data_IF_597926164696
#
_entry.id   IF_597926164696
#
_cell.length_a   1.000
_cell.length_b   1.000
_cell.length_c   1.000
_cell.angle_alpha   90.00
_cell.angle_beta   90.00
_cell.angle_gamma   90.00
#
_symmetry.space_group_name_H-M   'P 1'
#
loop_
_entity.id
_entity.type
_entity.pdbx_description
1 polymer ?
#
# COMPACT_ATOMS: atom_id res chain seq x y z
N UNK A 1 -36.16 -60.39 -55.31
CA UNK A 1 -37.11 -59.36 -54.49
C UNK A 1 -35.85 -59.24 -53.56
N UNK A 2 -35.01 -57.96 -53.77
CA UNK A 2 -34.57 -57.29 -52.70
C UNK A 2 -34.12 -55.80 -53.22
N UNK A 3 -34.89 -54.79 -51.98
CA UNK A 3 -34.54 -53.43 -52.59
C UNK A 3 -34.26 -52.54 -51.97
N UNK A 4 -33.75 -51.12 -52.92
CA UNK A 4 -34.10 -50.10 -52.43
C UNK A 4 -33.37 -49.55 -51.39
N UNK A 5 -32.72 -48.80 -50.73
CA UNK A 5 -32.21 -47.28 -50.56
C UNK A 5 -30.74 -46.56 -50.55
N UNK A 6 -30.57 -45.45 -51.47
CA UNK A 6 -29.53 -44.52 -51.49
C UNK A 6 -30.05 -43.41 -51.33
N UNK A 7 -30.92 -42.31 -50.89
CA UNK A 7 -31.64 -41.16 -51.39
C UNK A 7 -31.81 -40.46 -50.14
N UNK A 8 -31.47 -40.61 -48.79
CA UNK A 8 -31.24 -40.37 -47.92
C UNK A 8 -30.45 -39.12 -46.91
N UNK A 9 -28.83 -39.88 -47.52
CA UNK A 9 -27.65 -39.37 -46.58
C UNK A 9 -27.19 -38.22 -47.28
N UNK A 10 -27.43 -37.55 -48.83
CA UNK A 10 -26.79 -36.30 -49.27
C UNK A 10 -28.22 -35.42 -49.17
N UNK A 11 -28.97 -35.26 -48.22
CA UNK A 11 -29.77 -33.88 -47.97
C UNK A 11 -29.47 -33.65 -46.64
N UNK A 12 -29.29 -34.54 -45.29
CA UNK A 12 -28.76 -33.86 -44.33
C UNK A 12 -27.20 -33.26 -44.42
N UNK A 13 -25.97 -33.83 -44.72
CA UNK A 13 -24.50 -33.34 -45.25
C UNK A 13 -24.54 -32.11 -46.18
N UNK A 14 -25.73 -31.79 -46.95
CA UNK A 14 -25.95 -30.64 -47.43
C UNK A 14 -26.62 -29.18 -46.50
N UNK A 15 -27.28 -29.51 -45.87
CA UNK A 15 -27.85 -29.12 -44.62
C UNK A 15 -27.03 -28.50 -43.54
N UNK A 16 -25.92 -29.46 -43.00
CA UNK A 16 -25.09 -29.43 -41.85
C UNK A 16 -23.89 -28.45 -42.75
N UNK A 17 -24.12 -28.42 -43.95
CA UNK A 17 -22.52 -27.48 -44.08
C UNK A 17 -23.41 -26.11 -44.69
N UNK A 18 -24.59 -25.87 -45.37
CA UNK A 18 -25.34 -24.99 -45.28
C UNK A 18 -25.05 -24.15 -43.84
N UNK A 19 -25.61 -25.01 -43.10
CA UNK A 19 -25.82 -24.00 -41.36
C UNK A 19 -24.02 -23.80 -40.87
N UNK A 20 -23.31 -24.58 -41.14
CA UNK A 20 -22.00 -24.11 -40.63
C UNK A 20 -21.11 -23.24 -41.72
N UNK A 21 -21.58 -22.88 -42.80
CA UNK A 21 -20.75 -21.62 -43.38
C UNK A 21 -21.63 -20.49 -43.20
N UNK A 22 -22.91 -20.51 -42.66
CA UNK A 22 -23.86 -19.20 -42.48
C UNK A 22 -23.15 -18.31 -40.90
N UNK A 23 -22.13 -19.57 -40.12
CA UNK A 23 -21.60 -19.11 -38.67
C UNK A 23 -20.13 -18.41 -38.61
N UNK A 24 -19.98 -18.17 -40.12
CA UNK A 24 -18.12 -17.82 -40.49
C UNK A 24 -18.67 -16.60 -40.94
N UNK A 25 -19.24 -15.61 -40.70
CA UNK A 25 -19.00 -14.25 -40.77
C UNK A 25 -19.54 -12.81 -39.26
N UNK A 26 -18.97 -12.84 -38.73
CA UNK A 26 -18.79 -11.78 -38.03
C UNK A 26 -17.96 -12.03 -36.84
N UNK A 27 -16.89 -12.50 -36.56
CA UNK A 27 -15.99 -12.91 -35.93
C UNK A 27 -14.89 -11.34 -36.09
N UNK A 28 -15.62 -10.31 -35.64
CA UNK A 28 -15.15 -8.78 -35.24
C UNK A 28 -14.50 -9.37 -33.65
N UNK A 29 -13.00 -10.15 -34.02
CA UNK A 29 -12.42 -9.82 -33.39
C UNK A 29 -11.97 -8.88 -32.96
N UNK A 30 -12.71 -7.92 -32.25
CA UNK A 30 -11.88 -6.12 -31.71
C UNK A 30 -10.75 -6.91 -31.00
N UNK A 31 -9.90 -6.89 -31.65
CA UNK A 31 -7.95 -6.59 -30.91
C UNK A 31 -8.47 -6.18 -29.84
N UNK A 32 -7.96 -7.15 -28.94
CA UNK A 32 -7.98 -6.13 -27.50
C UNK A 32 -7.09 -5.50 -27.81
N UNK A 33 -6.88 -3.50 -27.29
CA UNK A 33 -6.26 -3.32 -28.14
C UNK A 33 -4.81 -3.09 -27.37
N UNK A 34 -3.27 -3.54 -28.17
CA UNK A 34 -1.86 -3.90 -27.48
C UNK A 34 -1.96 -2.80 -26.20
N UNK A 35 -1.93 -3.24 -25.40
CA UNK A 35 -1.83 -2.39 -24.06
C UNK A 35 -0.51 -1.99 -24.12
N UNK A 36 -0.15 -0.49 -23.63
CA UNK A 36 0.89 0.16 -23.96
C UNK A 36 1.84 -0.53 -22.60
N UNK A 37 3.29 -0.64 -22.66
CA UNK A 37 3.74 -1.46 -21.54
C UNK A 37 4.29 0.43 -20.56
N UNK A 38 4.31 0.03 -19.56
CA UNK A 38 4.90 1.23 -18.51
C UNK A 38 6.51 1.36 -19.45
N UNK A 39 6.97 2.89 -18.94
CA UNK A 39 8.12 3.16 -19.60
C UNK A 39 8.77 3.39 -18.09
N UNK A 40 10.30 3.07 -17.94
CA UNK A 40 11.42 3.87 -16.82
C UNK A 40 10.97 5.56 -16.42
N UNK A 41 10.98 5.92 -15.36
CA UNK A 41 10.92 7.32 -14.60
C UNK A 41 12.65 7.24 -14.72
N UNK A 42 13.70 7.70 -15.58
CA UNK A 42 15.00 7.79 -16.05
C UNK A 42 15.48 8.62 -14.62
N UNK A 43 14.81 9.91 -14.25
CA UNK A 43 14.85 10.51 -12.86
C UNK A 43 14.80 9.97 -11.73
N UNK A 44 13.50 9.00 -11.38
CA UNK A 44 13.42 8.51 -10.60
C UNK A 44 14.36 6.91 -10.03
N UNK A 45 14.65 6.24 -11.30
CA UNK A 45 16.00 5.35 -11.85
C UNK A 45 17.18 5.95 -11.15
N UNK A 46 17.54 7.12 -11.55
CA UNK A 46 18.99 8.22 -11.16
C UNK A 46 18.70 8.33 -9.56
N UNK A 47 17.84 8.82 -9.35
CA UNK A 47 17.67 9.46 -8.08
C UNK A 47 17.90 7.85 -7.02
N UNK A 48 16.72 6.92 -6.75
CA UNK A 48 16.92 5.58 -6.02
C UNK A 48 18.14 4.91 -6.02
N UNK A 49 18.85 5.31 -7.40
CA UNK A 49 20.30 4.45 -7.63
C UNK A 49 21.33 4.77 -6.79
N UNK A 50 21.61 6.54 -7.03
CA UNK A 50 22.20 7.30 -5.76
C UNK A 50 21.86 7.09 -3.96
N UNK A 51 20.85 7.06 -4.30
CA UNK A 51 20.26 7.10 -2.87
C UNK A 51 20.99 5.38 -1.96
N UNK A 52 20.64 4.15 -3.36
CA UNK A 52 21.06 2.90 -2.52
C UNK A 52 22.77 3.26 -2.39
N UNK A 53 23.43 3.54 -3.49
CA UNK A 53 24.75 3.44 -3.14
C UNK A 53 25.11 4.25 -2.19
N UNK A 54 24.97 5.26 -1.54
CA UNK A 54 25.10 6.50 -0.51
C UNK A 54 24.62 5.61 0.72
N UNK A 55 23.52 5.21 0.86
CA UNK A 55 22.86 4.99 1.83
C UNK A 55 23.33 3.53 2.57
N UNK A 56 24.01 2.58 1.38
CA UNK A 56 24.86 1.36 1.40
C UNK A 56 26.31 2.17 1.73
N UNK A 57 26.46 2.89 1.68
CA UNK A 57 27.53 3.62 2.39
C UNK A 57 27.72 4.34 4.19
N UNK A 58 26.65 4.83 3.54
CA UNK A 58 25.94 4.98 5.11
C UNK A 58 26.05 4.24 6.32
N UNK A 59 26.05 2.65 5.88
CA UNK A 59 25.98 1.43 7.14
C UNK A 59 27.34 1.53 7.49
N UNK A 60 28.64 1.42 6.15
CA UNK A 60 30.13 1.71 6.82
C UNK A 60 30.36 2.43 7.93
N UNK A 61 29.63 4.01 7.44
CA UNK A 61 30.17 5.17 8.31
C UNK A 61 29.82 5.14 9.65
N UNK A 62 28.15 4.60 9.69
CA UNK A 62 27.70 3.75 11.05
C UNK A 62 28.41 3.66 12.31
N UNK A 63 29.18 2.05 11.62
CA UNK A 63 30.01 1.61 12.38
C UNK A 63 30.96 2.39 12.56
N UNK A 64 31.70 3.36 11.65
CA UNK A 64 33.41 3.68 12.08
C UNK A 64 33.51 5.23 12.51
N UNK A 65 32.37 5.64 12.58
CA UNK A 65 32.78 6.93 12.20
C UNK A 65 31.33 7.65 13.22
N UNK A 66 30.15 7.33 13.21
CA UNK A 66 29.30 7.76 13.33
C UNK A 66 29.06 8.22 14.91
N UNK A 67 28.40 9.56 15.60
CA UNK A 67 28.57 9.05 17.26
C UNK A 67 27.12 8.34 17.61
N UNK A 68 27.02 7.92 18.98
CA UNK A 68 26.01 7.22 19.37
C UNK A 68 24.50 8.26 19.37
N UNK A 69 24.73 9.60 19.45
CA UNK A 69 23.65 10.52 19.12
C UNK A 69 23.02 10.40 17.49
N UNK A 70 24.08 10.73 16.81
CA UNK A 70 24.07 10.64 15.32
C UNK A 70 23.12 9.32 15.16
N UNK A 71 23.23 8.36 15.35
CA UNK A 71 22.35 6.77 15.46
C UNK A 71 21.10 6.98 15.88
N UNK A 72 21.32 7.45 17.23
CA UNK A 72 20.06 7.63 17.66
C UNK A 72 19.02 8.52 17.62
N UNK A 73 19.85 9.44 16.85
CA UNK A 73 18.60 10.62 16.23
C UNK A 73 18.25 10.31 14.82
N UNK A 74 19.12 9.33 13.99
CA UNK A 74 18.67 9.29 12.67
C UNK A 74 17.46 7.72 13.37
N UNK A 75 17.62 6.75 13.68
CA UNK A 75 16.62 6.06 14.33
C UNK A 75 15.43 6.62 14.56
N UNK A 76 15.24 7.88 15.55
CA UNK A 76 14.15 8.64 16.13
C UNK A 76 13.63 9.16 14.52
N UNK A 77 14.04 10.03 13.63
CA UNK A 77 13.72 10.62 12.62
C UNK A 77 13.06 9.11 11.48
N UNK A 78 14.06 8.21 11.60
CA UNK A 78 13.28 7.04 10.71
C UNK A 78 11.93 6.44 11.45
N UNK A 79 11.99 6.49 12.83
CA UNK A 79 10.56 5.72 13.48
C UNK A 79 9.43 7.17 12.75
N UNK A 80 10.02 8.22 13.59
CA UNK A 80 8.48 9.46 13.29
C UNK A 80 8.29 8.90 11.75
N UNK A 81 9.64 9.12 10.81
CA UNK A 81 9.03 8.94 9.26
C UNK A 81 7.49 7.71 8.89
N UNK A 82 8.07 6.59 9.40
CA UNK A 82 7.80 5.55 9.52
C UNK A 82 6.14 5.82 9.72
N UNK A 83 6.07 6.07 11.24
CA UNK A 83 4.92 6.66 12.36
C UNK A 83 3.42 7.65 11.06
N UNK A 84 4.50 8.28 10.49
CA UNK A 84 3.61 9.58 9.51
C UNK A 84 3.39 8.53 8.23
N UNK A 85 3.71 7.73 7.53
CA UNK A 85 3.28 7.19 6.74
C UNK A 85 2.42 5.70 7.31
N UNK A 86 2.49 5.38 7.79
CA UNK A 86 1.70 4.22 8.80
C UNK A 86 0.58 5.05 9.14
N UNK A 87 0.68 5.31 10.55
CA UNK A 87 -0.76 5.86 11.09
C UNK A 87 -1.26 7.54 10.20
N UNK A 88 -0.37 8.02 9.53
CA UNK A 88 -0.86 8.97 9.28
C UNK A 88 -1.59 8.86 7.45
N UNK A 89 -0.62 9.01 6.49
CA UNK A 89 -0.95 8.96 5.49
C UNK A 89 -1.74 7.60 4.57
N UNK A 90 -1.53 6.44 5.41
CA UNK A 90 -2.75 5.25 5.37
C UNK A 90 -3.51 5.30 5.91
N UNK A 91 -3.14 5.15 7.39
CA UNK A 91 -4.52 4.78 8.57
C UNK A 91 -5.51 5.87 8.31
N UNK A 92 -5.00 6.89 8.52
CA UNK A 92 -5.46 8.20 9.05
C UNK A 92 -6.54 8.89 7.48
N UNK A 93 -5.35 8.87 6.55
CA UNK A 93 -6.41 9.73 5.51
C UNK A 93 -6.80 8.96 4.35
N UNK A 94 -6.05 8.03 3.89
CA UNK A 94 -6.20 6.81 2.64
C UNK A 94 -7.25 6.02 2.69
N UNK A 95 -7.47 5.55 4.13
CA UNK A 95 -8.58 4.69 4.68
C UNK A 95 -9.43 4.94 6.09
N UNK A 96 -9.51 6.55 6.80
CA UNK A 96 -10.18 7.04 6.99
C UNK A 96 -10.57 5.60 8.70
N UNK A 97 -9.25 5.45 9.39
CA UNK A 97 -9.88 4.25 10.26
C UNK A 97 -10.51 4.85 11.54
N UNK A 98 -9.45 6.18 11.82
CA UNK A 98 -9.77 6.74 13.12
C UNK A 98 -10.06 8.40 12.67
N UNK A 99 -10.98 9.18 13.34
CA UNK A 99 -10.72 10.56 13.57
C UNK A 99 -9.57 11.50 14.04
N UNK A 100 -8.54 12.01 13.84
CA UNK A 100 -7.33 12.76 14.44
C UNK A 100 -8.00 14.21 14.55
N UNK A 101 -7.80 14.82 15.47
CA UNK A 101 -8.01 16.45 16.44
C UNK A 101 -6.94 17.00 15.41
N UNK A 102 -6.78 18.44 15.02
CA UNK A 102 -5.81 19.03 14.27
C UNK A 102 -4.63 19.16 14.61
N UNK A 103 -4.16 19.18 16.02
CA UNK A 103 -3.27 18.93 16.54
C UNK A 103 -1.98 17.35 15.96
N UNK A 104 -3.06 16.54 15.98
CA UNK A 104 -2.76 14.94 15.83
C UNK A 104 -2.15 15.41 14.01
N UNK A 105 -3.33 15.55 13.55
CA UNK A 105 -3.26 15.67 11.67
C UNK A 105 -2.05 16.48 11.58
N UNK A 106 -1.69 17.59 11.99
CA UNK A 106 -0.06 18.73 12.00
C UNK A 106 1.04 17.56 12.38
N UNK A 107 0.92 17.22 13.83
CA UNK A 107 2.14 16.20 13.69
C UNK A 107 2.39 15.17 12.64
N UNK A 108 1.18 14.36 12.61
CA UNK A 108 1.36 13.22 11.60
C UNK A 108 1.73 14.10 9.93
N UNK A 109 1.47 15.19 9.86
CA UNK A 109 2.08 15.48 8.32
C UNK A 109 3.16 15.69 8.50
N UNK A 110 3.52 16.29 9.52
CA UNK A 110 4.93 16.50 9.63
C UNK A 110 6.33 15.73 9.44
N UNK A 111 5.52 14.32 10.36
CA UNK A 111 6.03 13.19 10.32
C UNK A 111 5.81 11.99 8.94
N UNK A 112 4.94 13.02 8.37
CA UNK A 112 5.04 11.97 6.45
C UNK A 112 5.77 12.88 5.76
N UNK A 113 6.33 14.05 5.72
CA UNK A 113 6.93 15.15 5.47
C UNK A 113 8.49 14.25 5.73
N UNK A 114 8.86 14.37 6.58
CA UNK A 114 10.01 13.55 7.04
C UNK A 114 9.86 11.78 6.21
N UNK A 115 9.19 11.23 5.75
CA UNK A 115 9.33 9.95 5.54
C UNK A 115 9.72 10.39 3.69
N UNK A 116 9.41 11.30 3.29
CA UNK A 116 10.01 12.04 2.23
C UNK A 116 9.24 10.92 0.84
N UNK A 117 8.34 10.86 1.16
CA UNK A 117 7.65 9.49 -0.20
C UNK A 117 6.45 10.69 -0.96
N UNK A 118 6.47 12.15 -1.19
CA UNK A 118 5.48 12.98 -1.83
C UNK A 118 4.78 13.51 -0.73
N UNK A 119 3.55 14.22 -0.91
CA UNK A 119 2.15 14.40 -0.74
C UNK A 119 1.59 13.90 0.02
N UNK A 120 0.95 14.07 0.75
CA UNK A 120 0.20 13.01 1.11
C UNK A 120 -1.31 13.08 0.60
N UNK A 121 -1.66 14.47 -0.21
CA UNK A 121 -2.73 14.55 -1.41
C UNK A 121 -2.52 13.05 -2.66
N UNK A 122 -0.84 13.09 -2.83
CA UNK A 122 -0.41 12.64 -3.88
C UNK A 122 0.05 10.82 -3.42
N UNK A 123 0.39 10.51 -2.06
CA UNK A 123 0.61 9.46 -1.70
C UNK A 123 -1.16 8.88 -1.85
N UNK A 124 -2.07 9.32 -1.00
CA UNK A 124 -3.28 8.74 -0.93
C UNK A 124 -4.12 8.64 -2.16
N UNK A 125 -4.23 9.42 -3.28
CA UNK A 125 -4.59 9.24 -4.51
C UNK A 125 -4.17 7.70 -5.29
N UNK A 126 -2.55 7.91 -5.28
CA UNK A 126 -2.18 6.39 -5.71
C UNK A 126 -1.99 5.26 -4.89
N UNK A 127 -2.53 5.70 -3.32
CA UNK A 127 -3.02 4.31 -2.30
C UNK A 127 -4.39 3.99 -2.68
N UNK A 128 -4.99 5.03 -2.57
CA UNK A 128 -6.93 4.79 -3.26
C UNK A 128 -7.00 3.74 -4.64
N UNK A 129 -5.84 4.13 -5.82
CA UNK A 129 -5.97 3.77 -6.69
C UNK A 129 -5.66 2.18 -6.71
N UNK A 130 -4.22 1.70 -6.31
CA UNK A 130 -3.57 0.52 -5.46
C UNK A 130 -4.48 -0.17 -4.99
N UNK A 131 -5.36 0.10 -3.88
CA UNK A 131 -6.26 -0.93 -3.63
C UNK A 131 -7.87 -1.02 -4.76
N UNK A 132 -8.02 -0.35 -4.94
CA UNK A 132 -9.17 -0.09 -6.25
C UNK A 132 -8.72 -1.61 -7.57
N UNK A 133 -7.51 -1.02 -7.77
CA UNK A 133 -6.92 -2.24 -8.72
C UNK A 133 -6.28 -3.24 -8.00
N UNK A 134 -6.30 -3.56 -6.95
CA UNK A 134 -5.34 -4.72 -6.30
C UNK A 134 -4.80 -6.00 -6.94
N UNK A 135 -3.99 -6.37 -7.63
CA UNK A 135 -3.51 -7.62 -7.79
C UNK A 135 -4.20 -7.55 -9.48
N UNK A 136 -4.66 -6.27 -9.98
CA UNK A 136 -4.69 -5.90 -11.68
C UNK A 136 -3.69 -5.23 -12.00
N UNK A 137 -3.26 -5.63 -13.77
CA UNK A 137 -2.01 -4.54 -14.20
C UNK A 137 -2.25 -3.53 -14.04
N UNK A 138 -3.63 -2.48 -13.91
CA UNK A 138 -3.83 -0.91 -13.17
C UNK A 138 -3.06 -0.67 -12.54
N UNK A 139 -3.07 -1.46 -11.62
CA UNK A 139 -2.18 -0.72 -10.22
C UNK A 139 -0.84 -0.56 -10.40
N UNK A 140 -0.64 1.02 -9.62
CA UNK A 140 0.40 1.12 -9.50
C UNK A 140 1.45 0.51 -9.29
N UNK A 141 1.16 -0.55 -8.38
CA UNK A 141 2.90 -0.86 -6.82
C UNK A 141 2.79 -2.88 -7.37
N UNK A 142 1.45 -3.07 -8.43
CA UNK A 142 1.37 -4.14 -8.81
C UNK A 142 2.77 -5.00 -9.92
N UNK A 143 3.36 -6.09 -9.72
CA UNK A 143 4.13 -6.56 -10.10
C UNK A 143 3.74 -8.48 -9.85
N UNK A 144 3.46 -8.89 -11.40
CA UNK A 144 3.06 -10.35 -10.84
C UNK A 144 4.32 -11.17 -11.46
N UNK A 145 5.87 -10.87 -11.42
CA UNK A 145 6.67 -11.10 -12.00
C UNK A 145 7.43 -11.90 -10.16
N UNK A 146 8.31 -11.22 -10.36
CA UNK A 146 9.09 -11.48 -9.11
C UNK A 146 8.90 -10.14 -7.94
N UNK A 147 9.78 -10.56 -6.59
CA UNK A 147 10.00 -9.76 -5.26
C UNK A 147 10.83 -8.35 -5.37
N UNK A 148 11.97 -8.29 -6.63
CA UNK A 148 12.36 -7.59 -7.42
C UNK A 148 11.49 -6.33 -7.82
N UNK A 149 10.60 -6.91 -8.47
CA UNK A 149 9.73 -6.41 -9.41
C UNK A 149 8.63 -5.76 -8.84
N UNK A 150 7.61 -6.03 -7.71
CA UNK A 150 7.42 -5.30 -6.52
C UNK A 150 8.03 -4.36 -5.89
N UNK A 151 9.44 -4.75 -5.21
CA UNK A 151 10.01 -4.06 -4.43
C UNK A 151 10.72 -2.64 -5.06
N UNK A 152 11.03 -2.74 -5.80
CA UNK A 152 11.77 -1.32 -6.50
C UNK A 152 11.41 -1.26 -8.21
N UNK A 153 11.19 -2.07 -8.91
CA UNK A 153 10.86 -1.98 -10.36
C UNK A 153 9.13 -0.98 -10.55
N UNK A 154 8.14 -1.61 -9.89
CA UNK A 154 7.07 -0.87 -10.06
C UNK A 154 7.33 0.85 -9.30
N UNK A 155 8.05 0.98 -8.55
CA UNK A 155 8.38 2.31 -8.13
C UNK A 155 9.29 3.14 -9.33
N UNK A 156 9.59 2.76 -10.06
CA UNK A 156 10.61 3.75 -10.86
C UNK A 156 9.93 3.66 -12.19
N UNK A 157 8.88 3.29 -12.63
CA UNK A 157 8.12 2.83 -13.72
C UNK A 157 6.87 3.82 -13.72
N UNK A 158 7.02 5.17 -14.75
CA UNK A 158 5.97 5.75 -15.34
C UNK A 158 4.61 5.67 -15.02
N UNK A 159 3.45 5.87 -14.95
CA UNK A 159 1.99 5.89 -15.07
C UNK A 159 1.75 5.35 -17.03
N UNK A 160 0.98 4.80 -17.38
CA UNK A 160 0.35 4.43 -18.28
C UNK A 160 -0.68 6.03 -18.47
N UNK A 161 -1.30 5.97 -20.05
CA UNK A 161 -2.39 7.15 -19.95
C UNK A 161 -3.55 6.63 -19.22
N UNK A 162 -3.47 5.54 -19.32
CA UNK A 162 -4.83 4.69 -18.70
C UNK A 162 -4.59 5.14 -17.03
N UNK A 163 -3.77 4.69 -16.63
CA UNK A 163 -3.47 5.26 -14.93
C UNK A 163 -3.51 6.29 -14.58
N UNK A 164 -3.10 7.18 -15.45
CA UNK A 164 -3.01 8.38 -15.39
C UNK A 164 -4.73 9.09 -15.14
N UNK A 165 -5.74 8.23 -15.83
CA UNK A 165 -7.41 8.66 -16.05
C UNK A 165 -7.56 8.14 -14.83
N UNK A 166 -7.56 7.05 -14.28
CA UNK A 166 -7.73 6.04 -13.51
C UNK A 166 -7.69 7.36 -12.03
N UNK A 167 -6.04 7.37 -11.83
CA UNK A 167 -5.66 8.34 -10.73
C UNK A 167 -6.64 9.83 -10.65
N UNK A 168 -7.61 10.07 -11.68
CA UNK A 168 -8.04 11.28 -11.85
C UNK A 168 -9.79 11.10 -11.74
N UNK A 169 -9.80 10.17 -11.65
CA UNK A 169 -11.26 9.29 -11.49
C UNK A 169 -11.44 8.67 -9.89
N UNK A 170 -10.11 8.78 -9.01
CA UNK A 170 -10.31 8.69 -7.02
C UNK A 170 -10.64 9.71 -6.50
N UNK A 171 -11.72 9.32 -6.03
CA UNK A 171 -12.54 9.99 -4.71
C UNK A 171 -11.51 10.70 -3.82
N UNK A 172 -11.08 11.79 -3.43
CA UNK A 172 -10.68 12.74 -3.20
C UNK A 172 -10.94 13.99 -2.40
N UNK A 173 -12.04 14.14 -2.33
CA UNK A 173 -13.00 14.99 -1.83
C UNK A 173 -12.36 15.39 0.09
N UNK A 174 -13.06 14.37 0.46
CA UNK A 174 -12.34 14.58 1.50
C UNK A 174 -11.29 14.60 2.35
N UNK A 175 -10.23 14.61 1.17
CA UNK A 175 -8.54 14.76 1.29
C UNK A 175 -8.51 16.73 1.01
N UNK A 176 -9.25 16.80 -0.25
CA UNK A 176 -9.52 18.58 -0.60
C UNK A 176 -9.89 19.35 0.29
N UNK A 177 -11.44 18.74 0.96
CA UNK A 177 -11.88 19.28 2.75
C UNK A 177 -10.28 19.27 3.71
N UNK A 178 -9.67 18.42 4.10
CA UNK A 178 -8.47 18.55 5.16
C UNK A 178 -7.55 19.60 4.68
N UNK A 179 -7.80 20.94 5.29
CA UNK A 179 -7.06 21.80 5.38
C UNK A 179 -5.31 21.97 5.72
N UNK A 180 -4.77 20.87 6.57
CA UNK A 180 -3.35 20.16 7.05
C UNK A 180 -2.89 19.66 5.88
N UNK A 181 -3.77 18.73 4.66
CA UNK A 181 -3.30 18.06 3.93
C UNK A 181 -3.14 18.96 2.66
N UNK A 182 -4.26 20.01 2.63
CA UNK A 182 -3.79 21.07 1.48
C UNK A 182 -2.88 22.15 1.60
N UNK A 183 -2.47 22.21 3.01
CA UNK A 183 -1.38 22.66 3.15
C UNK A 183 -0.27 22.52 2.64
N UNK A 184 0.02 21.32 3.22
CA UNK A 184 0.74 20.61 2.99
C UNK A 184 1.54 20.16 1.81
N UNK A 185 0.62 19.96 0.86
CA UNK A 185 0.41 19.84 -0.70
C UNK A 185 0.86 21.41 -1.88
N UNK A 186 0.78 22.27 -0.71
CA UNK A 186 0.79 23.86 -1.30
C UNK A 186 2.38 24.14 -0.77
N UNK A 187 2.82 23.29 -0.16
CA UNK A 187 4.44 23.77 0.34
C UNK A 187 5.03 22.64 0.90
N UNK A 188 4.71 21.27 -0.54
CA UNK A 188 5.25 20.16 0.03
C UNK A 188 7.18 20.24 0.30
N UNK A 189 7.25 21.12 -1.06
CA UNK A 189 9.02 21.40 -1.25
C UNK A 189 9.65 22.12 -0.30
N UNK A 190 8.62 23.08 0.29
CA UNK A 190 9.60 23.50 1.21
C UNK A 190 9.54 22.77 2.78
N UNK A 191 8.59 22.09 3.19
CA UNK A 191 8.64 21.53 4.27
C UNK A 191 9.48 20.53 3.83
N UNK A 192 9.55 19.43 2.72
CA UNK A 192 10.22 18.37 2.58
C UNK A 192 11.99 18.79 2.87
N UNK A 193 11.86 20.48 1.86
CA UNK A 193 13.96 20.67 2.24
C UNK A 193 14.39 20.62 3.82
N UNK A 194 13.06 21.35 4.43
CA UNK A 194 13.18 22.30 6.07
C UNK A 194 13.08 20.41 6.83
N UNK A 195 12.52 19.37 6.89
CA UNK A 195 12.37 18.77 7.54
C UNK A 195 13.67 17.60 7.42
N UNK A 196 12.89 16.99 5.78
CA UNK A 196 13.80 15.39 4.91
C UNK A 196 14.84 15.99 5.06
N UNK A 197 15.21 17.51 4.52
CA UNK A 197 17.02 17.40 3.94
C UNK A 197 17.55 18.49 5.10
N UNK A 198 17.12 19.38 5.29
CA UNK A 198 18.03 19.96 6.57
C UNK A 198 17.97 19.61 7.92
N UNK A 199 17.22 19.05 8.32
CA UNK A 199 16.92 19.06 9.70
C UNK A 199 18.06 17.78 9.86
N UNK A 200 17.97 16.16 9.34
CA UNK A 200 18.78 15.26 9.52
C UNK A 200 20.21 15.63 9.13
N UNK A 201 20.64 16.72 8.24
CA UNK A 201 21.89 17.08 8.00
C UNK A 201 22.61 18.71 9.14
N UNK A 202 21.87 19.01 9.31
CA UNK A 202 22.61 20.20 9.81
C UNK A 202 21.39 19.63 11.65
N UNK A 203 21.28 19.01 12.13
CA UNK A 203 21.71 19.05 13.40
C UNK A 203 22.98 17.85 14.19
N UNK A 204 23.33 17.12 12.93
CA UNK A 204 24.73 16.36 13.23
C UNK A 204 25.69 17.32 13.26
N UNK A 205 25.90 18.26 12.70
CA UNK A 205 26.98 18.81 12.31
C UNK A 205 26.97 20.23 13.34
N UNK A 206 25.73 20.87 13.18
CA UNK A 206 25.79 21.84 14.00
C UNK A 206 25.56 21.83 15.73
N UNK A 207 25.03 20.75 16.43
CA UNK A 207 24.24 20.43 17.91
C UNK A 207 25.60 19.54 18.54
N UNK A 208 25.98 18.92 17.89
CA UNK A 208 27.36 17.77 18.87
C UNK A 208 28.64 17.68 17.95
N UNK A 209 28.54 18.85 16.53
CA UNK A 209 29.41 18.49 16.45
C UNK A 209 30.23 16.89 15.44
N UNK A 210 29.34 16.09 14.78
CA UNK A 210 29.80 15.37 14.00
C UNK A 210 30.44 15.49 12.76
N UNK A 211 30.78 14.31 11.66
CA UNK A 211 31.37 15.08 10.70
C UNK A 211 30.17 15.00 9.69
N UNK A 212 30.69 15.55 8.52
CA UNK A 212 29.88 15.78 7.53
C UNK A 212 29.57 14.39 6.56
N UNK A 213 30.41 13.21 6.73
CA UNK A 213 29.97 11.92 6.27
C UNK A 213 29.10 11.19 7.48
N UNK A 214 28.80 11.67 8.20
CA UNK A 214 28.29 11.23 9.49
C UNK A 214 26.32 11.29 9.43
N UNK A 215 26.47 13.05 8.85
CA UNK A 215 25.12 13.68 9.07
C UNK A 215 24.85 13.64 7.58
N UNK A 216 25.78 13.45 6.44
CA UNK A 216 25.01 13.38 4.69
C UNK A 216 24.74 11.89 4.70
N UNK A 217 25.87 10.60 5.15
CA UNK A 217 25.52 9.46 5.24
C UNK A 217 24.16 8.71 5.96
N UNK A 218 24.73 8.82 6.92
CA UNK A 218 23.83 8.18 7.92
C UNK A 218 22.43 8.86 8.16
N UNK A 219 22.49 10.51 8.51
CA UNK A 219 21.39 10.79 9.22
C UNK A 219 20.64 11.18 8.23
N UNK A 220 20.90 11.33 7.10
CA UNK A 220 19.88 12.07 5.25
C UNK A 220 20.14 10.27 5.00
N UNK A 221 21.26 10.03 4.25
CA UNK A 221 20.80 8.85 3.12
C UNK A 221 20.35 7.88 3.43
N UNK A 222 21.08 6.82 4.45
CA UNK A 222 20.61 5.71 4.94
C UNK A 222 19.33 5.53 5.63
N UNK A 223 19.08 6.54 6.49
CA UNK A 223 17.92 7.13 7.07
C UNK A 223 16.66 6.73 6.13
N UNK A 224 17.01 7.59 4.56
CA UNK A 224 15.82 7.67 3.75
C UNK A 224 16.10 6.60 2.74
N UNK A 225 17.20 5.84 3.15
CA UNK A 225 17.13 4.71 2.54
C UNK A 225 16.12 3.45 2.88
N UNK A 226 16.12 3.22 4.33
CA UNK A 226 15.91 2.31 5.46
C UNK A 226 14.15 2.53 5.25
N UNK A 227 13.95 3.82 5.40
CA UNK A 227 12.00 4.33 5.01
C UNK A 227 11.58 4.02 4.07
N UNK A 228 12.45 4.33 3.05
CA UNK A 228 11.70 3.77 1.16
C UNK A 228 11.26 2.21 1.38
N UNK A 229 12.38 1.45 1.93
CA UNK A 229 13.04 -0.12 1.59
C UNK A 229 11.48 -0.55 2.42
N UNK A 230 11.43 -0.24 4.06
CA UNK A 230 10.22 -0.37 4.79
C UNK A 230 9.00 -0.38 3.73
N UNK A 231 8.91 1.08 3.49
CA UNK A 231 7.17 1.16 2.84
C UNK A 231 7.05 0.01 1.31
N UNK A 232 7.78 0.23 0.84
CA UNK A 232 8.10 -0.72 -0.30
C UNK A 232 7.67 -2.21 -0.01
N UNK A 233 8.22 -2.22 1.72
CA UNK A 233 7.78 -4.03 1.61
C UNK A 233 6.65 -4.39 1.32
N UNK A 234 6.04 -3.75 1.99
CA UNK A 234 4.35 -4.14 2.11
C UNK A 234 4.07 -4.30 0.69
N UNK A 235 4.46 -3.82 -0.64
CA UNK A 235 3.76 -4.02 -2.30
C UNK A 235 4.54 -5.61 -2.51
N UNK A 236 5.80 -5.60 -1.97
CA UNK A 236 6.74 -7.06 -2.19
C UNK A 236 5.96 -8.35 -1.56
N UNK A 237 6.16 -7.96 0.00
CA UNK A 237 5.87 -8.88 0.75
C UNK A 237 5.24 -10.02 0.86
N UNK A 238 4.45 -10.00 -0.48
CA UNK A 238 3.36 -11.06 -0.98
C UNK A 238 3.84 -12.42 -1.64
N UNK A 239 5.43 -11.84 -1.86
CA UNK A 239 6.43 -12.65 -2.84
C UNK A 239 7.29 -13.49 -1.52
N UNK A 240 7.53 -12.96 -0.26
CA UNK A 240 8.27 -13.55 0.81
C UNK A 240 7.45 -14.38 1.05
N UNK A 241 6.05 -14.19 1.74
CA UNK A 241 5.14 -14.83 3.02
C UNK A 241 4.04 -15.79 1.37
N UNK A 242 3.80 -16.12 0.45
CA UNK A 242 3.60 -16.82 -0.43
C UNK A 242 1.90 -16.63 -0.26
N UNK A 243 1.57 -15.54 -0.14
CA UNK A 243 0.00 -14.88 0.21
C UNK A 243 -0.64 -14.83 -1.46
N UNK A 244 -0.05 -15.37 -2.70
CA UNK A 244 -0.88 -15.73 -3.54
C UNK A 244 -0.89 -16.76 -3.89
N UNK A 245 -1.72 -17.46 -4.65
CA UNK A 245 -2.01 -18.78 -4.64
C UNK A 245 -1.24 -19.85 -5.57
N UNK A 246 -0.44 -18.55 -6.33
CA UNK A 246 0.61 -19.07 -6.96
C UNK A 246 2.23 -18.77 -6.75
N UNK A 247 2.20 -18.61 -5.85
CA UNK A 247 3.42 -18.20 -5.13
C UNK A 247 3.78 -19.24 -3.60
N UNK A 248 4.80 -20.41 -4.29
CA UNK A 248 5.37 -21.11 -2.89
C UNK A 248 5.80 -19.60 -2.30
N UNK A 249 5.40 -19.49 -0.83
CA UNK A 249 5.97 -19.30 0.42
C UNK A 249 7.91 -18.94 0.37
N UNK A 250 8.88 -18.51 0.66
CA UNK A 250 10.01 -18.86 0.09
C UNK A 250 10.67 -19.61 1.70
N UNK A 251 11.05 -21.08 1.12
CA UNK A 251 11.20 -21.89 1.93
C UNK A 251 12.80 -21.22 2.96
N UNK A 252 13.33 -19.95 2.81
CA UNK A 252 14.12 -19.64 3.49
C UNK A 252 13.79 -19.00 4.88
N UNK A 253 15.63 -19.53 5.15
CA UNK A 253 15.56 -19.37 6.57
C UNK A 253 15.48 -17.37 6.86
N UNK A 254 15.50 -16.35 6.31
CA UNK A 254 14.87 -15.15 6.57
C UNK A 254 13.26 -15.00 6.45
N UNK A 255 12.36 -15.94 6.60
CA UNK A 255 11.18 -15.54 7.05
C UNK A 255 11.19 -15.85 8.76
N UNK A 256 12.40 -16.69 9.16
CA UNK A 256 12.56 -16.65 10.23
C UNK A 256 12.69 -15.42 11.24
N UNK A 257 12.95 -14.13 10.18
CA UNK A 257 13.21 -12.45 11.15
C UNK A 257 12.22 -11.99 10.37
N UNK A 258 11.17 -12.15 9.36
CA UNK A 258 10.21 -11.01 9.13
C UNK A 258 9.06 -11.99 9.38
N UNK A 259 8.60 -11.85 10.34
CA UNK A 259 7.02 -12.60 10.96
C UNK A 259 6.12 -12.48 9.80
N UNK A 260 5.51 -14.04 9.60
CA UNK A 260 4.24 -14.10 8.84
C UNK A 260 3.39 -13.42 9.12
N UNK A 261 3.12 -12.52 8.19
CA UNK A 261 2.18 -11.36 8.36
C UNK A 261 1.09 -11.47 7.19
N UNK A 262 -0.35 -12.50 7.77
CA UNK A 262 -1.03 -12.46 6.15
C UNK A 262 -2.26 -10.70 6.75
N UNK A 263 -1.37 -10.07 7.25
CA UNK A 263 -2.41 -8.61 7.45
C UNK A 263 -2.17 -8.15 5.76
N UNK A 264 -1.23 -7.97 5.05
CA UNK A 264 -1.17 -6.98 4.34
C UNK A 264 -3.11 -7.60 3.27
N UNK A 265 -2.96 -9.41 3.66
CA UNK A 265 -4.36 -9.69 2.82
C UNK A 265 -5.11 -8.92 3.34
N UNK A 266 -5.76 -9.19 4.69
CA UNK A 266 -6.33 -8.82 5.78
C UNK A 266 -7.22 -7.09 5.58
N UNK A 267 -5.72 -6.27 5.48
CA UNK A 267 -5.84 -4.99 4.75
C UNK A 267 -6.85 -5.25 3.69
N UNK A 268 -6.11 -5.17 2.54
CA UNK A 268 -7.20 -5.27 1.65
C UNK A 268 -8.75 -5.93 1.51
N UNK A 269 -9.05 -6.90 2.73
CA UNK A 269 -10.02 -7.32 2.77
C UNK A 269 -11.15 -6.24 3.38
N UNK A 270 -10.72 -5.38 4.05
CA UNK A 270 -11.01 -4.53 5.43
C UNK A 270 -9.99 -3.25 5.20
N UNK A 271 -9.96 -2.46 4.92
CA UNK A 271 -9.16 -1.53 4.80
C UNK A 271 -9.22 -0.24 5.93
N UNK A 272 -10.83 -0.06 5.82
CA UNK A 272 -11.09 0.61 7.07
C UNK A 272 -11.28 0.21 8.74
N UNK A 273 -10.03 -0.87 8.86
CA UNK A 273 -9.88 -1.34 10.57
C UNK A 273 -8.80 -0.60 10.84
N UNK A 274 -8.57 0.12 11.58
CA UNK A 274 -7.36 0.73 12.14
C UNK A 274 -6.22 -0.56 12.86
N UNK A 275 -6.75 -1.44 13.01
CA UNK A 275 -5.89 -2.83 13.95
C UNK A 275 -5.35 -3.93 12.43
N UNK A 276 -5.90 -3.36 11.30
CA UNK A 276 -5.09 -3.97 9.98
C UNK A 276 -3.91 -3.50 9.26
N UNK A 277 -3.00 -3.83 10.39
CA UNK A 277 -1.90 -2.74 10.17
C UNK A 277 -0.49 -3.75 8.83
N UNK A 278 0.05 -3.53 8.72
CA UNK A 278 0.64 -3.77 7.62
C UNK A 278 2.35 -4.43 7.93
N UNK A 279 2.29 -4.30 9.14
CA UNK A 279 2.89 -5.14 10.27
C UNK A 279 3.45 -5.59 11.11
N UNK A 280 3.30 -7.03 11.41
CA UNK A 280 2.96 -7.33 12.84
C UNK A 280 1.69 -8.57 12.82
N UNK A 281 0.86 -8.42 14.34
CA UNK A 281 -0.57 -9.62 14.39
C UNK A 281 -1.30 -8.57 14.44
N UNK A 282 -2.52 -8.47 14.82
CA UNK A 282 -3.81 -7.98 14.73
C UNK A 282 -3.99 -7.54 16.30
N UNK A 283 -3.93 -5.91 15.92
CA UNK A 283 -4.26 -5.68 17.44
C UNK A 283 -2.74 -5.37 18.30
N UNK A 284 -1.70 -5.99 17.64
CA UNK A 284 -0.52 -6.46 18.16
C UNK A 284 0.68 -5.48 17.59
N UNK A 285 0.62 -4.94 17.03
CA UNK A 285 1.56 -4.12 16.14
C UNK A 285 2.13 -2.91 16.52
N UNK A 286 2.87 -1.62 16.60
CA UNK A 286 3.19 -0.98 17.67
C UNK A 286 2.81 0.30 16.85
N UNK A 287 1.94 0.50 15.59
CA UNK A 287 1.42 1.67 15.06
C UNK A 287 -0.20 1.34 15.55
N UNK A 288 -0.95 0.10 15.95
CA UNK A 288 -2.14 0.52 16.51
C UNK A 288 -1.77 0.80 17.72
N UNK A 289 -1.06 0.38 18.30
CA UNK A 289 -0.52 0.63 20.05
C UNK A 289 -0.31 2.03 20.15
N UNK A 290 0.42 3.11 19.34
CA UNK A 290 0.36 4.07 19.13
C UNK A 290 -0.73 4.93 18.57
N UNK A 291 -1.74 4.55 17.81
CA UNK A 291 -2.80 5.30 17.44
C UNK A 291 -3.84 4.89 18.90
N UNK A 292 -3.49 3.97 19.75
CA UNK A 292 -4.56 3.49 20.99
C UNK A 292 -3.67 4.71 22.81
N UNK A 293 -2.66 4.73 21.95
CA UNK A 293 -2.23 6.00 22.88
C UNK A 293 -2.56 7.22 22.58
N UNK A 294 -2.28 7.42 20.87
CA UNK A 294 -3.54 8.57 21.04
C UNK A 294 -4.85 8.87 20.99
N UNK A 295 -5.63 7.76 20.97
CA UNK A 295 -7.11 7.74 21.52
C UNK A 295 -7.04 8.09 22.82
N UNK A 296 -5.87 7.39 23.87
CA UNK A 296 -6.29 7.48 25.20
C UNK A 296 -6.20 9.03 25.88
N UNK A 297 -5.27 9.92 24.73
CA UNK A 297 -4.95 11.49 24.92
C UNK A 297 -6.28 11.84 24.68
N UNK A 298 -7.21 11.64 24.05
CA UNK A 298 -8.57 12.20 23.37
C UNK A 298 -7.82 12.56 21.57
N UNK A 299 -6.89 12.97 21.37
CA UNK A 299 -6.07 13.05 19.95
C UNK A 299 -6.60 11.90 19.24
N UNK A 300 -7.44 11.20 19.06
CA UNK A 300 -7.54 10.45 17.98
C UNK A 300 -9.25 9.82 18.30
N UNK A 301 -10.39 9.90 17.70
CA UNK A 301 -11.83 9.44 17.90
C UNK A 301 -11.69 8.34 16.85
N UNK A 302 -12.94 7.93 17.26
CA UNK A 302 -13.69 6.53 15.91
C UNK A 302 -13.02 6.29 15.39
N UNK A 303 -12.33 5.45 16.16
CA UNK A 303 -11.32 4.22 15.97
C UNK A 303 -12.22 2.90 15.52
N UNK A 304 -12.65 2.36 13.97
CA UNK A 304 -13.07 1.57 13.22
C UNK A 304 -12.56 0.42 13.48
N UNK A 305 -13.17 -0.93 14.41
CA UNK A 305 -12.33 -2.30 13.88
C UNK A 305 -13.99 -3.12 13.37
N UNK A 306 -13.39 -4.39 13.51
CA UNK A 306 -14.53 -5.35 13.27
C UNK A 306 -14.22 -6.20 13.87
N UNK A 307 -15.52 -6.98 14.43
CA UNK A 307 -15.66 -8.43 14.95
C UNK A 307 -15.43 -9.49 14.22
N UNK A 308 -14.46 -10.99 14.87
CA UNK A 308 -14.62 -12.24 13.88
C UNK A 308 -16.07 -12.71 13.68
N UNK A 309 -17.40 -11.88 14.48
CA UNK A 309 -18.32 -12.44 13.86
C UNK A 309 -18.88 -11.69 12.83
N UNK A 310 -18.95 -10.46 12.55
CA UNK A 310 -19.06 -9.64 11.72
C UNK A 310 -18.48 -10.26 10.21
N UNK A 311 -17.24 -10.80 10.27
CA UNK A 311 -15.94 -11.13 9.70
C UNK A 311 -16.72 -12.34 8.99
N UNK A 312 -16.93 -13.75 9.75
CA UNK A 312 -17.80 -14.29 9.71
C UNK A 312 -18.90 -14.31 8.67
N UNK A 313 -19.87 -13.17 8.94
CA UNK A 313 -21.32 -13.61 8.44
C UNK A 313 -21.04 -12.43 7.09
N UNK A 314 -20.18 -11.72 7.18
CA UNK A 314 -19.93 -11.39 5.48
C UNK A 314 -19.14 -12.51 4.80
N UNK A 315 -18.48 -12.92 5.19
CA UNK A 315 -18.23 -14.38 4.58
C UNK A 315 -19.13 -15.47 4.33
N UNK A 316 -20.01 -16.19 5.03
CA UNK A 316 -20.86 -16.39 4.77
C UNK A 316 -22.02 -15.71 3.39
N UNK A 317 -22.24 -14.45 3.92
CA UNK A 317 -22.90 -13.95 3.19
C UNK A 317 -22.60 -14.06 1.60
N UNK A 318 -21.07 -13.57 1.43
CA UNK A 318 -20.11 -13.72 0.19
C UNK A 318 -20.56 -15.14 -0.70
N UNK A 319 -20.74 -16.34 0.36
CA UNK A 319 -20.84 -17.55 -0.40
C UNK A 319 -22.41 -17.76 -0.87
N UNK A 320 -23.10 -17.49 0.44
CA UNK A 320 -24.96 -17.44 -0.15
C UNK A 320 -25.15 -17.05 -1.14
N UNK A 321 -24.57 -15.46 -1.19
CA UNK A 321 -25.00 -14.42 -2.57
C UNK A 321 -24.35 -14.56 -3.85
N UNK A 322 -23.06 -15.14 -4.03
CA UNK A 322 -22.14 -14.54 -4.28
C UNK A 322 -21.40 -13.73 -4.83
N UNK A 323 -21.65 -12.31 -4.03
CA UNK A 323 -21.74 -11.45 -4.19
C UNK A 323 -19.66 -11.32 -3.90
N UNK A 324 -18.91 -10.10 -4.37
CA UNK A 324 -17.73 -9.69 -3.79
C UNK A 324 -17.55 -9.88 -2.04
N UNK A 325 -16.37 -10.67 -1.72
CA UNK A 325 -15.95 -11.14 -0.17
C UNK A 325 -16.01 -9.38 0.84
N UNK A 326 -15.37 -8.52 -0.42
CA UNK A 326 -15.01 -7.50 0.41
C UNK A 326 -16.42 -6.48 0.64
N UNK A 327 -17.17 -6.76 -0.47
CA UNK A 327 -18.64 -6.32 -0.16
C UNK A 327 -19.35 -6.41 0.78
N UNK A 328 -19.47 -7.91 1.20
CA UNK A 328 -20.10 -8.22 2.15
C UNK A 328 -19.77 -8.35 3.25
N UNK A 329 -18.46 -8.17 3.38
CA UNK A 329 -17.50 -8.01 5.12
C UNK A 329 -18.14 -6.27 5.45
N UNK A 330 -18.07 -5.60 3.88
CA UNK A 330 -17.85 -4.03 4.25
C UNK A 330 -19.32 -3.67 5.21
N UNK A 331 -20.56 -4.79 4.61
CA UNK A 331 -21.81 -4.36 4.95
C UNK A 331 -22.09 -4.15 6.01
N UNK A 332 -21.74 -5.53 6.86
CA UNK A 332 -21.47 -6.08 8.64
C UNK A 332 -20.42 -5.66 8.69
N UNK A 333 -19.17 -4.77 8.47
CA UNK A 333 -18.52 -3.68 9.75
C UNK A 333 -19.08 -2.50 9.62
N UNK A 334 -19.75 -1.88 8.68
CA UNK A 334 -20.41 -0.62 8.48
C UNK A 334 -21.51 -0.89 10.03
N UNK A 335 -22.53 -1.73 10.18
CA UNK A 335 -22.85 -1.56 11.16
C UNK A 335 -22.55 -2.25 12.52
N UNK A 336 -21.39 -2.61 12.33
CA UNK A 336 -20.58 -2.38 13.86
C UNK A 336 -20.28 -1.29 14.45
N UNK A 337 -19.52 -0.67 13.17
CA UNK A 337 -18.81 0.89 13.56
C UNK A 337 -19.52 1.83 14.24
N UNK A 338 -21.27 1.55 14.03
CA UNK A 338 -22.18 2.59 14.45
C UNK A 338 -22.52 2.19 16.33
N UNK A 339 -22.13 1.00 16.21
CA UNK A 339 -22.37 0.63 17.49
C UNK A 339 -21.50 0.55 18.39
N UNK A 340 -19.84 1.00 17.99
CA UNK A 340 -18.81 0.56 18.81
C UNK A 340 -18.96 1.46 19.90
N UNK A 341 -18.25 1.25 20.90
CA UNK A 341 -18.32 1.68 22.10
C UNK A 341 -17.30 2.82 22.28
N UNK A 342 -17.32 3.94 22.10
CA UNK A 342 -16.02 5.11 22.36
C UNK A 342 -14.29 4.58 22.83
N UNK A 343 -14.75 3.77 24.13
CA UNK A 343 -13.53 3.88 24.63
C UNK A 343 -13.46 1.88 24.18
N UNK A 344 -14.10 1.05 23.06
CA UNK A 344 -12.90 0.06 22.83
C UNK A 344 -12.03 -0.67 22.89
N UNK A 345 -11.38 0.61 22.10
CA UNK A 345 -9.89 0.51 22.18
C UNK A 345 -8.85 0.01 23.72
N UNK A 346 -9.56 0.36 24.80
CA UNK A 346 -9.20 -0.45 26.16
C UNK A 346 -9.25 -1.93 26.19
N UNK A 347 -10.19 -2.31 25.52
CA UNK A 347 -10.66 -3.84 25.93
C UNK A 347 -10.39 -4.51 24.83
N UNK A 348 -9.10 -5.27 24.58
CA UNK A 348 -8.35 -5.89 23.80
C UNK A 348 -9.77 -7.34 23.38
N UNK A 349 -10.07 -7.98 24.61
CA UNK A 349 -10.72 -9.48 25.00
C UNK A 349 -11.90 -9.77 23.63
N UNK A 350 -12.57 -8.30 23.04
CA UNK A 350 -13.88 -8.70 22.21
C UNK A 350 -13.57 -8.43 21.12
N UNK A 351 -12.36 -8.39 20.54
CA UNK A 351 -11.79 -8.11 19.14
C UNK A 351 -11.01 -8.94 18.68
N UNK A 352 -10.29 -9.58 19.27
CA UNK A 352 -9.22 -10.52 18.89
C UNK A 352 -10.48 -12.11 18.98
#
# INVERSE_FOLDING_TARGET
>A
METQNSGADNVETQQQQQQTETLTSTDNTKECPKRIKREASWPSVLFYLHLHILGLYGIFIMFTSASLLTILFTFTLTFLGILGATAGAHRLWAHQTYTASTSLRIFLMLCQTLAGQGSIYGWVQTHRLHHQKFRQEDDPFYSGRNFLAAQVHSQIMSYTPEQEQLLKQVDMSDIEEDKVVMFQKKYYWVLYFFLHVLLPVNAPLEYWGDSIASATFVAFSLRYLIVLNVCWLINSAHFIWGLDKNFKASDSNSVFFITKSYWPQYHYLLPNDYQSGEFGDYSNDFITAMIRVFAALDLATDLRTISSVAVRKGLTTAVETGRPIVECIQQHATVEFDEMPKNHFLNRDRFM
#
